data_IF_172424257541
#
_entry.id   IF_172424257541
#
_cell.length_a   1.000
_cell.length_b   1.000
_cell.length_c   1.000
_cell.angle_alpha   90.00
_cell.angle_beta   90.00
_cell.angle_gamma   90.00
#
_symmetry.space_group_name_H-M   'P 1'
#
loop_
_entity.id
_entity.type
_entity.pdbx_description
1 polymer ?
#
# COMPACT_ATOMS: atom_id res chain seq x y z
N UNK A 1 -2.57 8.05 8.51
CA UNK A 1 -2.36 6.55 8.80
C UNK A 1 -1.17 6.36 8.37
N UNK A 2 -0.41 5.47 8.89
CA UNK A 2 0.98 5.16 7.79
C UNK A 2 0.07 4.06 6.95
N UNK A 3 0.95 4.17 5.77
CA UNK A 3 0.30 2.57 5.19
C UNK A 3 1.59 2.69 4.08
N UNK A 4 2.42 1.43 4.60
CA UNK A 4 2.83 1.01 3.25
C UNK A 4 2.74 0.90 1.83
N UNK A 5 3.20 0.95 0.46
CA UNK A 5 2.89 1.37 -0.23
C UNK A 5 2.02 -0.08 -0.67
N UNK A 6 2.52 -1.52 -0.28
CA UNK A 6 1.62 -2.41 -0.82
C UNK A 6 0.22 -2.64 -0.10
N UNK A 7 0.27 -2.15 1.06
CA UNK A 7 -1.14 -1.65 1.65
C UNK A 7 -2.21 -0.72 1.12
N UNK A 8 -1.92 -0.08 0.17
CA UNK A 8 -2.37 1.03 -0.17
C UNK A 8 -3.51 0.94 -0.72
N UNK A 9 -4.84 1.34 -0.53
CA UNK A 9 -5.98 1.60 -1.65
C UNK A 9 -5.81 2.71 -1.97
N UNK A 10 -6.25 2.46 -3.71
CA UNK A 10 -6.71 3.66 -3.86
C UNK A 10 -7.72 4.58 -3.71
N UNK A 11 -7.87 5.93 -3.81
CA UNK A 11 -8.80 6.81 -3.27
C UNK A 11 -10.39 6.25 -3.70
N UNK A 12 -10.74 6.11 -4.63
CA UNK A 12 -11.66 5.24 -5.78
C UNK A 12 -12.61 4.10 -4.77
N UNK A 13 -11.45 2.93 -5.07
CA UNK A 13 -11.45 1.73 -4.11
C UNK A 13 -11.79 2.24 -2.69
N UNK A 14 -11.15 2.86 -2.34
CA UNK A 14 -11.37 3.12 -0.61
C UNK A 14 -12.87 3.49 -0.24
N UNK A 15 -13.04 4.75 -0.86
CA UNK A 15 -14.41 5.39 -0.97
C UNK A 15 -15.68 4.24 -1.28
N UNK A 16 -15.24 3.52 -2.31
CA UNK A 16 -16.23 2.43 -2.83
C UNK A 16 -16.80 1.69 -1.52
N UNK A 17 -15.43 1.12 -0.74
CA UNK A 17 -15.09 -0.04 0.26
C UNK A 17 -16.08 0.78 1.16
N UNK A 18 -15.47 1.84 1.90
CA UNK A 18 -16.14 2.81 2.70
C UNK A 18 -17.95 3.41 2.48
N UNK A 19 -18.56 3.50 1.61
CA UNK A 19 -19.90 3.31 0.79
C UNK A 19 -20.50 1.88 0.95
N UNK A 20 -19.87 0.70 0.71
CA UNK A 20 -20.23 -0.54 1.35
C UNK A 20 -20.51 -0.74 2.42
N UNK A 21 -19.18 -0.48 3.44
CA UNK A 21 -19.86 -0.60 4.78
C UNK A 21 -21.11 0.49 5.48
N UNK A 22 -20.41 1.58 4.70
CA UNK A 22 -21.92 2.65 5.35
C UNK A 22 -22.24 3.02 7.36
N UNK A 23 -21.13 2.43 7.81
CA UNK A 23 -20.49 2.45 9.25
C UNK A 23 -19.10 3.34 9.58
N UNK A 24 -19.25 4.47 10.62
CA UNK A 24 -18.08 4.24 10.89
C UNK A 24 -17.77 5.12 12.20
N UNK A 25 -16.56 5.82 12.71
CA UNK A 25 -16.22 6.34 13.74
C UNK A 25 -16.57 7.96 13.53
N UNK A 26 -17.16 8.90 14.31
CA UNK A 26 -16.60 9.95 13.64
C UNK A 26 -15.38 10.52 14.84
N UNK A 27 -14.52 10.99 14.47
CA UNK A 27 -13.73 11.64 15.67
C UNK A 27 -13.63 13.50 14.96
N UNK A 28 -13.41 13.72 16.15
CA UNK A 28 -13.63 15.39 16.20
C UNK A 28 -13.05 15.74 17.23
N UNK A 29 -13.02 17.26 17.69
CA UNK A 29 -12.14 17.63 18.63
C UNK A 29 -13.02 18.78 19.21
N UNK A 30 -13.54 18.48 20.43
CA UNK A 30 -14.62 19.96 20.87
C UNK A 30 -13.74 20.32 22.31
N UNK A 31 -14.43 21.33 22.55
CA UNK A 31 -13.54 21.81 23.87
C UNK A 31 -13.20 20.70 24.94
N UNK A 32 -13.71 19.63 25.26
CA UNK A 32 -13.67 18.87 26.11
C UNK A 32 -12.15 17.85 25.82
N UNK A 33 -12.06 17.62 24.59
CA UNK A 33 -11.22 16.96 23.98
C UNK A 33 -11.66 16.39 22.85
N UNK A 34 -10.80 15.00 22.23
CA UNK A 34 -11.33 14.25 21.46
C UNK A 34 -12.60 13.42 21.63
N UNK A 35 -13.63 13.43 20.82
CA UNK A 35 -14.92 13.39 20.80
C UNK A 35 -14.80 11.94 19.62
N UNK A 36 -15.67 10.81 19.78
CA UNK A 36 -15.50 9.61 19.25
C UNK A 36 -17.37 9.01 18.87
N UNK A 37 -17.82 9.29 17.93
CA UNK A 37 -19.63 8.71 17.61
C UNK A 37 -19.35 7.52 16.56
N UNK A 38 -19.85 6.40 16.77
CA UNK A 38 -20.24 5.43 16.05
C UNK A 38 -21.37 6.04 15.00
N UNK A 39 -21.46 6.37 13.81
CA UNK A 39 -22.55 6.69 12.73
C UNK A 39 -22.55 5.94 11.27
N UNK A 40 -24.13 5.38 11.31
CA UNK A 40 -24.22 5.29 9.86
C UNK A 40 -24.49 6.23 9.23
N UNK A 41 -23.38 6.40 7.81
CA UNK A 41 -23.69 7.69 6.70
C UNK A 41 -23.70 6.93 5.36
N UNK A 42 -24.03 7.83 4.72
CA UNK A 42 -24.17 7.97 2.82
C UNK A 42 -22.55 8.55 2.68
N UNK A 43 -22.05 8.41 1.36
CA UNK A 43 -20.83 9.08 0.45
C UNK A 43 -22.08 9.70 -0.61
N UNK A 44 -22.02 11.04 -0.48
CA UNK A 44 -22.43 11.94 -1.68
C UNK A 44 -21.24 12.49 -2.93
N UNK A 45 -21.08 12.57 -3.73
CA UNK A 45 -20.34 13.11 -5.03
C UNK A 45 -21.34 14.05 -5.82
N UNK A 46 -20.48 15.23 -5.58
CA UNK A 46 -20.74 16.52 -6.52
C UNK A 46 -20.02 17.15 -6.75
N UNK A 47 -19.95 16.76 -8.62
CA UNK A 47 -18.89 17.12 -9.04
C UNK A 47 -17.64 16.58 -8.41
N UNK A 48 -16.38 17.27 -8.31
CA UNK A 48 -14.99 17.33 -7.59
C UNK A 48 -15.27 16.73 -6.27
N UNK A 49 -16.22 17.28 -5.26
CA UNK A 49 -16.31 17.57 -4.11
C UNK A 49 -16.67 15.96 -4.16
N UNK A 50 -16.23 15.10 -2.63
CA UNK A 50 -16.97 14.59 -2.10
C UNK A 50 -17.71 14.39 -0.68
N UNK A 51 -19.08 14.55 -0.05
CA UNK A 51 -19.37 14.23 1.29
C UNK A 51 -19.80 13.25 2.11
N UNK A 52 -19.37 13.01 3.19
CA UNK A 52 -19.84 12.02 4.43
C UNK A 52 -20.67 12.17 4.89
N UNK A 53 -21.99 12.22 4.55
CA UNK A 53 -23.54 12.87 5.39
C UNK A 53 -23.89 11.85 6.26
N UNK A 54 -24.19 12.11 7.38
CA UNK A 54 -24.84 11.31 8.62
C UNK A 54 -25.40 12.48 9.36
N UNK A 55 -25.86 11.84 10.61
CA UNK A 55 -26.79 12.47 11.84
C UNK A 55 -26.48 12.29 12.98
N UNK A 56 -26.55 13.47 13.88
CA UNK A 56 -26.00 13.12 15.47
C UNK A 56 -27.56 13.25 16.08
N UNK A 57 -27.90 12.77 17.26
CA UNK A 57 -28.68 13.20 18.21
C UNK A 57 -28.59 14.67 18.78
N UNK A 58 -29.38 15.52 18.47
CA UNK A 58 -29.13 16.81 18.98
C UNK A 58 -29.01 17.37 20.53
N UNK A 59 -29.15 16.13 21.39
CA UNK A 59 -28.21 16.45 22.83
C UNK A 59 -26.72 15.85 22.66
N UNK A 60 -26.71 15.38 21.78
CA UNK A 60 -25.34 14.97 21.33
C UNK A 60 -24.23 16.41 20.98
N UNK A 61 -23.16 16.69 21.86
CA UNK A 61 -22.66 17.86 21.33
C UNK A 61 -21.47 18.31 20.22
N UNK A 62 -20.95 16.75 19.74
CA UNK A 62 -20.32 16.78 18.71
C UNK A 62 -20.74 17.39 17.19
N UNK A 63 -21.63 17.81 17.03
CA UNK A 63 -22.54 18.18 15.82
C UNK A 63 -21.80 19.87 16.09
N UNK A 64 -21.91 20.32 17.21
CA UNK A 64 -21.19 21.37 17.32
C UNK A 64 -19.37 21.65 17.36
N UNK A 65 -18.89 20.43 17.18
CA UNK A 65 -17.38 20.47 16.95
C UNK A 65 -16.89 21.14 15.81
N UNK A 66 -16.04 21.88 16.30
CA UNK A 66 -14.96 23.15 14.59
C UNK A 66 -13.82 22.31 14.86
N UNK A 67 -13.91 23.02 13.20
CA UNK A 67 -12.03 22.27 12.44
C UNK A 67 -12.34 20.84 11.77
N UNK A 68 -10.89 20.31 11.62
CA UNK A 68 -10.93 18.95 11.47
C UNK A 68 -11.42 18.23 12.08
N UNK A 69 -12.45 16.73 11.08
CA UNK A 69 -13.03 16.13 11.73
C UNK A 69 -12.27 14.76 11.17
N UNK A 70 -12.50 13.43 11.20
CA UNK A 70 -12.00 11.61 10.57
C UNK A 70 -12.88 11.27 10.71
N UNK A 71 -13.17 10.67 9.82
CA UNK A 71 -14.30 8.88 10.06
C UNK A 71 -13.48 7.86 9.67
N UNK A 72 -13.39 7.22 10.58
CA UNK A 72 -12.68 5.65 10.48
C UNK A 72 -14.03 4.63 10.23
N UNK A 73 -13.72 4.34 9.10
CA UNK A 73 -14.69 3.56 8.55
C UNK A 73 -13.64 1.96 8.42
N UNK A 74 -13.78 0.98 9.63
CA UNK A 74 -13.48 0.07 10.18
C UNK A 74 -13.81 -1.54 9.14
N UNK A 75 -13.18 -2.04 8.53
CA UNK A 75 -13.64 -3.43 7.25
C UNK A 75 -13.56 -4.61 8.06
N UNK A 76 -13.58 -6.05 7.82
CA UNK A 76 -13.18 -6.75 8.33
C UNK A 76 -11.91 -7.13 8.89
N UNK A 77 -11.56 -7.67 10.41
CA UNK A 77 -10.11 -8.31 10.54
C UNK A 77 -10.14 -9.47 11.00
N UNK A 78 -8.97 -9.85 11.17
CA UNK A 78 -8.52 -11.52 11.49
C UNK A 78 -7.16 -11.36 11.82
N UNK A 79 -7.07 -12.25 12.67
CA UNK A 79 -5.66 -12.60 13.43
C UNK A 79 -5.24 -13.80 12.98
N UNK A 80 -4.08 -13.91 12.04
CA UNK A 80 -3.21 -14.41 11.07
C UNK A 80 -2.45 -15.19 12.00
N UNK A 81 -2.70 -16.78 12.26
CA UNK A 81 -1.48 -17.65 13.14
C UNK A 81 -0.40 -17.52 12.48
N UNK A 82 0.84 -18.23 12.83
CA UNK A 82 2.14 -18.38 12.26
C UNK A 82 2.14 -19.96 11.61
N UNK A 83 0.34 -20.83 12.28
CA UNK A 83 0.32 -21.82 11.63
C UNK A 83 -0.36 -21.94 10.08
N UNK A 84 -1.00 -20.93 10.32
CA UNK A 84 -1.91 -20.73 8.89
C UNK A 84 -1.13 -20.34 7.29
N UNK A 85 0.70 -20.08 7.53
CA UNK A 85 0.89 -20.04 6.79
C UNK A 85 1.39 -21.37 6.41
N UNK A 86 2.60 -21.53 4.72
CA UNK A 86 3.46 -22.56 4.44
C UNK A 86 4.40 -22.77 5.22
N UNK A 87 4.52 -23.98 5.42
CA UNK A 87 5.43 -24.06 5.93
C UNK A 87 7.09 -23.51 5.48
N UNK A 88 8.04 -23.00 6.07
CA UNK A 88 9.03 -22.56 5.38
C UNK A 88 10.07 -23.31 4.95
N UNK A 89 10.51 -22.67 3.30
CA UNK A 89 11.02 -23.27 2.40
C UNK A 89 12.39 -23.24 2.90
N UNK A 90 13.43 -24.05 2.05
CA UNK A 90 14.82 -23.99 2.21
C UNK A 90 15.38 -22.77 1.44
N UNK A 91 16.17 -21.86 2.11
CA UNK A 91 16.38 -20.28 1.98
C UNK A 91 15.52 -19.58 2.02
N UNK A 92 14.26 -19.61 2.85
CA UNK A 92 13.58 -18.58 3.21
C UNK A 92 14.05 -17.50 4.13
N UNK A 93 13.95 -16.39 3.88
CA UNK A 93 14.79 -15.46 4.96
C UNK A 93 14.50 -14.62 5.77
N UNK A 94 12.73 -14.90 5.60
CA UNK A 94 12.12 -14.06 6.73
C UNK A 94 11.01 -15.00 7.40
N UNK A 95 10.97 -15.04 8.91
CA UNK A 95 9.95 -16.04 9.62
C UNK A 95 8.61 -15.56 9.23
N UNK A 96 7.89 -16.15 9.05
CA UNK A 96 6.33 -15.88 9.27
C UNK A 96 6.00 -15.65 10.66
N UNK A 97 5.70 -14.77 10.98
CA UNK A 97 5.44 -14.81 12.62
C UNK A 97 3.66 -14.26 12.50
N UNK A 98 2.68 -14.47 13.51
CA UNK A 98 1.40 -14.12 13.84
C UNK A 98 1.31 -12.74 13.60
N UNK A 99 0.55 -12.36 13.17
CA UNK A 99 -0.46 -11.09 12.83
C UNK A 99 -1.73 -10.51 12.63
N UNK A 100 -2.07 -9.58 12.05
CA UNK A 100 -3.23 -8.91 11.87
C UNK A 100 -3.43 -8.56 10.72
N UNK A 101 -4.34 -9.56 9.94
CA UNK A 101 -5.09 -8.85 8.30
C UNK A 101 -6.30 -8.00 8.91
N UNK A 102 -6.52 -6.78 8.06
CA UNK A 102 -7.02 -5.77 8.51
C UNK A 102 -7.51 -4.77 6.89
N UNK A 103 -8.91 -4.22 6.75
CA UNK A 103 -8.93 -3.23 6.25
C UNK A 103 -9.39 -1.93 7.02
N UNK A 104 -8.92 -0.60 6.52
CA UNK A 104 -9.60 0.32 7.11
C UNK A 104 -9.26 1.68 6.34
N UNK A 105 -10.10 2.30 6.16
CA UNK A 105 -10.54 3.81 5.78
C UNK A 105 -10.51 5.04 6.61
N UNK A 106 -9.65 5.84 6.24
CA UNK A 106 -9.89 6.90 7.05
C UNK A 106 -10.40 8.12 6.28
N UNK A 107 -11.69 9.19 6.39
CA UNK A 107 -11.83 9.94 5.56
C UNK A 107 -12.06 11.42 6.04
N UNK A 108 -10.77 12.26 5.95
CA UNK A 108 -10.77 13.70 6.70
C UNK A 108 -11.33 14.50 5.81
N UNK A 109 -11.38 15.87 7.03
CA UNK A 109 -12.55 17.03 6.17
C UNK A 109 -13.06 18.00 6.86
N UNK A 110 -13.62 18.51 6.65
CA UNK A 110 -14.29 19.32 7.60
C UNK A 110 -15.82 19.29 8.05
N UNK A 111 -16.06 19.45 8.86
CA UNK A 111 -17.98 19.64 9.21
C UNK A 111 -18.65 21.03 9.04
N UNK A 112 -19.92 20.29 8.46
CA UNK A 112 -20.86 21.15 8.36
C UNK A 112 -22.23 20.80 9.25
N UNK A 113 -22.90 21.96 9.35
CA UNK A 113 -24.40 21.27 9.95
C UNK A 113 -25.42 21.72 9.34
N UNK A 114 -26.38 20.56 8.83
CA UNK A 114 -27.53 20.79 8.18
C UNK A 114 -28.88 20.55 9.29
N UNK A 115 -29.90 21.50 9.43
CA UNK A 115 -30.55 21.74 10.34
C UNK A 115 -32.36 21.97 9.16
N UNK A 116 -31.81 21.88 8.12
CA UNK A 116 -33.05 21.61 6.94
C UNK A 116 -33.66 19.93 7.21
N UNK A 117 -35.11 20.42 6.98
CA UNK A 117 -35.76 18.64 6.68
C UNK A 117 -35.75 17.93 5.45
N UNK A 118 -35.47 19.19 4.44
CA UNK A 118 -35.65 18.77 3.36
C UNK A 118 -34.14 17.69 3.21
N UNK A 119 -32.86 18.25 3.64
CA UNK A 119 -31.94 17.32 3.59
C UNK A 119 -32.10 16.41 4.51
N UNK A 120 -32.65 16.45 5.84
CA UNK A 120 -32.70 15.77 6.65
C UNK A 120 -33.35 14.09 6.36
N UNK A 121 -34.36 14.35 5.47
CA UNK A 121 -35.80 13.61 4.31
C UNK A 121 -34.67 13.22 3.10
N UNK A 122 -33.79 13.54 2.80
CA UNK A 122 -33.16 13.07 1.77
C UNK A 122 -31.94 12.22 2.07
N UNK A 123 -30.95 12.56 3.20
CA UNK A 123 -30.52 11.96 4.06
C UNK A 123 -30.81 10.58 4.54
N UNK A 124 -31.70 10.56 4.95
CA UNK A 124 -32.95 9.23 5.49
C UNK A 124 -33.24 8.51 4.70
N UNK A 125 -33.41 8.72 3.34
CA UNK A 125 -34.55 7.79 2.64
C UNK A 125 -33.21 6.82 2.19
N UNK A 126 -31.70 7.64 1.53
CA UNK A 126 -30.93 6.86 1.59
C UNK A 126 -30.05 6.25 2.25
N UNK A 127 -30.17 6.27 3.61
CA UNK A 127 -29.74 5.61 4.16
C UNK A 127 -30.81 4.33 4.45
N UNK A 128 -31.94 4.53 4.77
CA UNK A 128 -32.89 3.20 4.66
C UNK A 128 -32.88 2.57 3.02
N UNK A 129 -32.64 2.95 2.05
CA UNK A 129 -32.12 2.34 0.83
C UNK A 129 -30.99 1.43 1.04
N UNK A 130 -29.99 1.82 1.20
CA UNK A 130 -28.91 1.25 1.52
C UNK A 130 -28.46 0.12 2.84
N UNK A 131 -29.55 0.26 3.96
CA UNK A 131 -29.50 -0.50 4.80
C UNK A 131 -30.55 -1.44 4.79
N UNK A 132 -31.81 -1.40 4.45
CA UNK A 132 -33.31 -1.71 4.42
C UNK A 132 -33.97 -2.66 2.82
N UNK A 133 -33.51 -3.84 2.40
CA UNK A 133 -33.86 -4.53 1.48
C UNK A 133 -35.24 -3.90 0.94
N UNK A 134 -36.04 -4.15 1.75
CA UNK A 134 -37.64 -4.16 2.28
C UNK A 134 -38.62 -3.27 2.66
N UNK A 135 -37.80 -2.71 3.82
CA UNK A 135 -38.83 -1.57 4.20
C UNK A 135 -38.58 -0.21 3.52
N UNK A 136 -39.64 0.61 3.46
CA UNK A 136 -39.53 2.17 3.05
C UNK A 136 -40.06 2.94 3.34
N UNK A 137 -39.85 3.95 3.65
CA UNK A 137 -40.76 5.14 3.97
C UNK A 137 -42.32 5.50 2.60
N UNK A 138 -43.17 6.10 3.21
CA UNK A 138 -44.39 6.14 2.56
C UNK A 138 -45.01 4.33 2.40
N UNK A 139 -44.79 3.53 3.22
CA UNK A 139 -45.19 2.43 2.38
C UNK A 139 -45.10 1.54 4.10
N UNK A 140 -44.40 1.62 4.79
CA UNK A 140 -44.13 1.05 6.24
C UNK A 140 -44.43 1.68 7.64
N UNK A 141 -44.30 3.24 7.03
CA UNK A 141 -44.42 4.39 8.03
C UNK A 141 -44.71 5.55 6.83
N UNK A 142 -45.29 6.72 7.70
CA UNK A 142 -45.67 8.16 7.05
C UNK A 142 -44.32 8.82 7.04
N UNK A 143 -44.36 9.87 5.75
CA UNK A 143 -43.45 10.96 5.95
C UNK A 143 -43.61 11.81 7.03
N UNK A 144 -45.12 11.89 7.56
CA UNK A 144 -45.02 12.78 8.18
C UNK A 144 -44.77 12.43 10.24
N UNK A 145 -44.63 10.97 10.20
CA UNK A 145 -44.08 10.26 11.50
C UNK A 145 -42.44 10.92 11.76
N UNK A 146 -42.37 10.17 10.46
CA UNK A 146 -40.30 10.55 10.13
C UNK A 146 -40.28 12.12 10.06
N UNK A 147 -41.07 13.03 9.80
CA UNK A 147 -40.56 14.50 9.80
C UNK A 147 -40.50 14.57 11.27
N UNK A 148 -41.55 14.21 12.22
CA UNK A 148 -41.73 14.63 13.54
C UNK A 148 -40.37 13.82 14.42
N UNK A 149 -39.73 13.02 13.89
CA UNK A 149 -38.36 12.43 14.77
C UNK A 149 -37.22 13.61 14.03
N UNK A 150 -37.48 14.74 12.64
CA UNK A 150 -36.39 15.49 12.68
C UNK A 150 -36.12 16.58 13.91
N UNK A 151 -37.09 16.66 14.54
CA UNK A 151 -36.44 17.23 15.83
C UNK A 151 -35.35 17.06 16.56
N UNK A 152 -35.32 16.17 16.79
CA UNK A 152 -34.41 15.63 17.58
C UNK A 152 -33.17 14.74 16.90
N UNK A 153 -32.96 15.04 15.56
CA UNK A 153 -31.60 15.09 14.83
C UNK A 153 -31.03 15.87 14.25
N UNK A 154 -29.48 16.74 13.53
CA UNK A 154 -29.15 17.29 13.29
C UNK A 154 -28.09 16.65 12.33
N UNK A 155 -28.63 17.11 11.09
CA UNK A 155 -27.70 16.45 10.00
C UNK A 155 -26.37 16.99 9.61
N UNK A 156 -25.11 16.09 9.60
CA UNK A 156 -24.11 16.93 9.62
C UNK A 156 -23.59 16.37 7.94
N UNK A 157 -22.67 16.85 7.30
CA UNK A 157 -21.85 16.24 6.37
C UNK A 157 -20.21 17.02 6.71
N UNK A 158 -19.29 15.82 6.22
CA UNK A 158 -17.94 16.22 6.21
C UNK A 158 -17.59 15.90 4.91
N UNK A 159 -16.98 17.43 4.66
CA UNK A 159 -16.40 17.05 3.22
C UNK A 159 -15.37 17.17 2.76
N UNK A 160 -15.08 15.61 1.88
CA UNK A 160 -13.51 14.83 2.35
C UNK A 160 -12.38 15.78 1.47
N UNK A 161 -11.63 15.90 2.38
CA UNK A 161 -10.45 16.72 1.49
C UNK A 161 -9.04 15.53 1.57
N UNK A 162 -9.20 14.39 2.18
CA UNK A 162 -8.24 13.50 2.81
C UNK A 162 -8.99 12.27 2.38
N UNK A 163 -8.34 11.12 1.96
CA UNK A 163 -8.53 9.58 1.76
C UNK A 163 -7.88 8.82 1.73
N UNK A 164 -7.25 8.28 3.10
CA UNK A 164 -6.25 7.32 2.84
C UNK A 164 -7.08 5.49 3.74
N UNK A 165 -6.55 4.45 2.50
CA UNK A 165 -7.27 3.58 3.02
C UNK A 165 -5.85 2.67 2.63
N UNK A 166 -6.42 1.30 3.36
CA UNK A 166 -5.58 0.65 4.19
C UNK A 166 -6.07 -1.16 3.80
N UNK A 167 -5.34 -1.81 2.97
CA UNK A 167 -5.66 -2.91 3.19
C UNK A 167 -4.22 -3.74 3.59
N UNK A 168 -4.42 -4.65 4.77
CA UNK A 168 -2.81 -5.70 5.28
C UNK A 168 -3.20 -6.81 5.39
N UNK A 169 -3.35 -7.68 4.07
CA UNK A 169 -4.18 -8.81 3.84
C UNK A 169 -2.43 -9.61 3.13
N UNK A 170 -1.59 -9.47 3.78
CA UNK A 170 -0.29 -10.76 3.38
C UNK A 170 0.48 -10.46 1.99
N UNK A 171 0.15 -9.06 1.44
CA UNK A 171 0.44 -8.67 -0.03
C UNK A 171 2.57 -9.15 0.05
N UNK A 172 3.36 -9.20 1.20
CA UNK A 172 4.39 -9.47 0.99
C UNK A 172 4.54 -11.03 0.70
N UNK A 173 3.86 -11.43 1.22
CA UNK A 173 3.75 -13.42 0.51
C UNK A 173 3.58 -13.81 -1.45
N UNK A 174 3.77 -14.70 -1.60
CA UNK A 174 3.78 -15.41 -2.58
C UNK A 174 2.36 -15.51 -2.81
N UNK A 175 1.91 -15.72 -4.38
CA UNK A 175 0.22 -15.61 -4.37
C UNK A 175 -0.48 -17.17 -3.88
N UNK A 176 0.46 -17.69 -4.34
CA UNK A 176 0.12 -19.60 -3.45
C UNK A 176 0.10 -19.12 -2.01
N UNK A 177 0.79 -18.50 -1.35
CA UNK A 177 1.03 -18.58 0.09
C UNK A 177 -0.05 -17.69 0.87
N UNK A 178 -0.19 -16.67 0.02
CA UNK A 178 -1.94 -15.74 0.44
C UNK A 178 -2.67 -16.94 0.18
N UNK A 179 -3.25 -17.67 -0.82
CA UNK A 179 -3.83 -18.52 -1.34
C UNK A 179 -4.03 -19.77 -0.14
N UNK A 180 -3.14 -20.51 -0.03
CA UNK A 180 -2.85 -20.93 1.59
C UNK A 180 -3.22 -20.83 2.81
N UNK A 181 -3.00 -19.50 3.21
CA UNK A 181 -3.19 -18.80 4.14
C UNK A 181 -4.59 -18.60 4.57
N UNK A 182 -5.22 -17.86 3.78
CA UNK A 182 -6.51 -17.92 2.89
C UNK A 182 -7.85 -19.12 3.45
N UNK A 183 -6.59 -20.22 2.65
CA UNK A 183 -7.88 -21.80 2.70
C UNK A 183 -7.75 -22.11 4.76
N UNK A 184 -6.22 -22.02 5.38
CA UNK A 184 -6.30 -22.34 6.50
C UNK A 184 -7.69 -21.73 7.33
N UNK A 185 -7.27 -20.35 7.40
CA UNK A 185 -8.11 -19.32 7.54
C UNK A 185 -9.44 -19.79 7.94
N UNK A 186 -10.14 -20.01 6.56
CA UNK A 186 -11.43 -20.11 6.41
C UNK A 186 -11.98 -21.49 7.37
N UNK A 187 -11.27 -22.66 6.82
CA UNK A 187 -10.78 -23.84 7.97
C UNK A 187 -11.00 -23.48 9.41
N UNK A 188 -10.09 -22.62 9.64
CA UNK A 188 -10.12 -22.43 11.44
C UNK A 188 -11.10 -21.70 11.61
N UNK A 189 -11.57 -20.34 10.69
CA UNK A 189 -12.25 -19.72 11.88
C UNK A 189 -13.45 -19.07 10.90
N UNK A 190 -14.84 -19.16 10.89
CA UNK A 190 -15.89 -18.69 9.91
C UNK A 190 -16.21 -17.71 10.23
N UNK A 191 -15.76 -16.38 11.05
CA UNK A 191 -16.19 -15.30 11.18
C UNK A 191 -14.90 -14.23 10.52
N UNK A 192 -14.25 -14.79 9.88
CA UNK A 192 -12.63 -14.63 9.31
C UNK A 192 -12.83 -14.88 8.10
N UNK A 193 -13.51 -15.36 7.18
CA UNK A 193 -14.01 -15.81 5.87
C UNK A 193 -13.99 -14.74 5.65
N UNK A 194 -15.05 -13.20 5.46
CA UNK A 194 -14.44 -11.84 4.70
C UNK A 194 -13.53 -11.64 4.31
N UNK A 195 -12.25 -12.19 5.65
CA UNK A 195 -10.89 -11.49 5.56
C UNK A 195 -10.26 -12.03 4.51
N UNK A 196 -10.26 -13.81 4.70
CA UNK A 196 -9.94 -14.90 3.43
C UNK A 196 -10.23 -14.38 2.08
N UNK A 197 -11.30 -13.88 1.90
CA UNK A 197 -12.15 -13.51 0.70
C UNK A 197 -11.27 -12.33 0.28
N UNK A 198 -11.24 -11.39 0.85
CA UNK A 198 -10.18 -9.81 0.31
C UNK A 198 -8.96 -10.49 0.25
N UNK A 199 -8.10 -11.31 0.83
CA UNK A 199 -6.86 -11.69 0.72
C UNK A 199 -7.14 -12.06 -0.69
N UNK A 200 -7.88 -13.22 -0.96
CA UNK A 200 -8.11 -13.52 -2.56
C UNK A 200 -8.54 -12.81 -3.28
N UNK A 201 -9.01 -11.24 -3.03
CA UNK A 201 -9.76 -10.44 -3.95
C UNK A 201 -8.52 -9.27 -4.23
N UNK A 202 -7.59 -9.23 -3.47
CA UNK A 202 -7.20 -7.94 -3.29
C UNK A 202 -5.48 -8.29 -3.26
N UNK A 203 -4.97 -9.16 -2.06
CA UNK A 203 -3.43 -9.29 -2.10
C UNK A 203 -2.92 -10.61 -3.18
N UNK A 204 -4.10 -11.44 -3.42
CA UNK A 204 -3.25 -12.99 -4.69
C UNK A 204 -3.16 -11.70 -5.89
N UNK A 205 -4.52 -10.91 -6.56
CA UNK A 205 -3.61 -10.51 -7.73
C UNK A 205 -2.34 -9.25 -7.84
N UNK A 206 -2.33 -8.81 -6.42
CA UNK A 206 -1.36 -7.59 -6.11
C UNK A 206 -0.12 -8.73 -6.16
N UNK A 207 -0.20 -9.92 -5.57
CA UNK A 207 0.80 -10.67 -5.78
C UNK A 207 1.85 -11.51 -6.88
N UNK A 208 0.24 -11.75 -7.64
CA UNK A 208 0.23 -12.56 -9.13
C UNK A 208 1.07 -11.03 -9.93
N UNK A 209 0.30 -9.98 -9.81
CA UNK A 209 1.16 -8.85 -10.52
C UNK A 209 2.47 -8.77 -10.53
N UNK A 210 2.92 -8.86 -9.23
CA UNK A 210 4.35 -8.86 -8.69
C UNK A 210 5.21 -9.51 -9.24
N UNK A 211 4.76 -11.09 -9.46
CA UNK A 211 5.00 -12.53 -10.03
C UNK A 211 4.97 -12.46 -11.52
N UNK A 212 4.26 -11.61 -11.87
CA UNK A 212 4.17 -11.69 -13.75
C UNK A 212 5.36 -10.31 -13.97
N UNK A 213 5.50 -9.30 -13.23
CA UNK A 213 6.61 -8.39 -13.76
C UNK A 213 8.23 -8.97 -13.08
N UNK A 214 8.17 -9.84 -12.11
CA UNK A 214 9.41 -10.66 -11.98
C UNK A 214 9.26 -12.02 -12.99
N UNK A 215 8.80 -12.07 -13.39
CA UNK A 215 8.61 -12.94 -14.55
C UNK A 215 8.70 -12.83 -16.27
N UNK A 216 8.17 -11.26 -16.26
CA UNK A 216 8.40 -10.80 -17.46
C UNK A 216 9.91 -10.14 -17.40
N UNK A 217 10.22 -9.85 -16.74
CA UNK A 217 11.92 -9.14 -16.37
C UNK A 217 12.92 -10.23 -16.86
N UNK A 218 12.31 -11.38 -16.24
CA UNK A 218 13.54 -12.96 -16.75
C UNK A 218 13.21 -13.22 -17.71
N UNK A 219 11.84 -12.94 -19.10
CA UNK A 219 11.71 -13.62 -20.08
C UNK A 219 11.99 -12.52 -21.24
N UNK A 220 11.87 -10.99 -20.75
CA UNK A 220 11.97 -10.37 -21.96
C UNK A 220 13.63 -10.16 -22.25
N UNK A 221 14.35 -10.26 -21.39
CA UNK A 221 15.65 -10.78 -21.40
C UNK A 221 16.77 -11.52 -21.51
N UNK A 222 15.41 -12.72 -22.32
CA UNK A 222 16.57 -14.30 -22.06
C UNK A 222 15.26 -14.58 -23.55
N UNK A 223 16.34 -15.17 -24.96
CA UNK A 223 15.93 -15.95 -25.85
C UNK A 223 16.72 -17.38 -25.81
N UNK A 224 16.31 -18.11 -24.67
CA UNK A 224 16.59 -19.20 -24.79
C UNK A 224 16.10 -20.22 -23.53
N UNK A 225 15.41 -21.02 -24.24
CA UNK A 225 14.71 -22.43 -23.36
C UNK A 225 15.35 -22.59 -22.50
N UNK A 226 14.86 -22.23 -20.91
CA UNK A 226 15.43 -23.01 -19.83
C UNK A 226 14.56 -24.62 -19.88
N UNK A 227 15.45 -25.84 -19.85
CA UNK A 227 15.29 -27.16 -19.11
C UNK A 227 15.43 -26.45 -17.68
N UNK A 228 15.15 -26.77 -16.50
CA UNK A 228 14.90 -26.63 -15.16
C UNK A 228 16.04 -27.41 -14.38
N UNK A 229 17.12 -27.21 -13.98
CA UNK A 229 17.92 -27.71 -13.78
C UNK A 229 18.36 -26.87 -12.03
N UNK A 230 19.13 -28.15 -11.02
CA UNK A 230 18.63 -27.41 -9.83
C UNK A 230 19.56 -26.39 -9.79
N UNK A 231 18.86 -25.45 -8.90
CA UNK A 231 19.63 -24.13 -8.25
C UNK A 231 21.70 -24.38 -7.64
N UNK A 232 22.52 -24.06 -8.76
CA UNK A 232 23.62 -24.14 -8.10
C UNK A 232 23.31 -22.27 -7.30
N UNK A 233 24.13 -22.41 -5.90
CA UNK A 233 24.22 -20.80 -5.12
C UNK A 233 25.41 -20.52 -6.03
N UNK A 234 24.53 -19.16 -6.28
CA UNK A 234 25.33 -18.23 -7.27
C UNK A 234 25.74 -17.23 -5.66
N UNK A 235 27.31 -17.01 -5.81
CA UNK A 235 27.50 -16.55 -5.02
C UNK A 235 27.77 -15.01 -4.53
N UNK A 236 27.35 -14.36 -5.92
CA UNK A 236 26.78 -13.13 -6.75
C UNK A 236 25.64 -12.80 -6.27
N UNK A 237 24.89 -13.46 -5.48
CA UNK A 237 23.66 -13.19 -5.11
C UNK A 237 23.54 -12.59 -3.62
N UNK A 238 23.04 -10.93 -3.43
CA UNK A 238 23.33 -10.32 -2.15
C UNK A 238 22.66 -11.45 -0.80
N UNK A 239 23.20 -11.80 -0.31
CA UNK A 239 23.17 -12.52 1.57
C UNK A 239 22.16 -11.41 2.54
N UNK A 240 21.19 -11.46 2.77
CA UNK A 240 20.56 -10.36 3.70
C UNK A 240 20.92 -10.12 4.92
N UNK A 241 21.44 -8.97 5.30
CA UNK A 241 22.00 -8.72 6.75
C UNK A 241 20.86 -8.17 7.72
N UNK A 242 20.86 -8.97 8.41
CA UNK A 242 19.59 -8.53 9.82
C UNK A 242 20.21 -7.99 10.50
N UNK A 243 21.81 -7.95 10.84
CA UNK A 243 22.21 -6.98 12.04
C UNK A 243 22.19 -5.39 11.42
N UNK A 244 22.36 -5.18 10.20
CA UNK A 244 22.64 -4.26 9.44
C UNK A 244 21.36 -3.44 9.36
N UNK A 245 20.16 -4.39 9.19
CA UNK A 245 19.01 -3.32 9.05
C UNK A 245 17.49 -3.74 10.17
N UNK A 246 17.87 -4.39 11.08
CA UNK A 246 17.17 -4.60 12.27
C UNK A 246 18.09 -4.37 13.76
N UNK A 247 19.27 -5.49 13.87
CA UNK A 247 19.25 -5.64 15.05
C UNK A 247 20.26 -4.63 15.72
N UNK A 248 21.45 -4.28 14.80
CA UNK A 248 22.12 -2.94 15.22
C UNK A 248 21.62 -1.27 15.19
N UNK A 249 21.81 -0.41 16.47
CA UNK A 249 21.30 0.48 15.72
C UNK A 249 21.39 1.50 14.30
N UNK A 250 20.72 2.33 13.77
CA UNK A 250 19.46 2.64 14.08
C UNK A 250 18.37 1.64 14.47
N UNK A 251 18.79 0.23 14.07
CA UNK A 251 17.17 -0.61 14.14
C UNK A 251 16.52 -0.15 12.62
N UNK A 252 14.73 -0.81 13.17
CA UNK A 252 13.96 -0.43 11.98
C UNK A 252 13.65 0.89 12.58
N UNK A 253 14.25 2.23 12.62
CA UNK A 253 13.05 3.16 13.52
C UNK A 253 13.14 4.03 11.63
N UNK A 254 12.82 3.17 10.74
CA UNK A 254 12.04 3.88 9.29
C UNK A 254 13.04 5.03 8.65
N UNK A 255 14.61 5.23 9.13
CA UNK A 255 15.61 5.72 8.39
C UNK A 255 16.06 4.90 7.40
N UNK A 256 15.78 5.45 6.06
CA UNK A 256 16.39 4.65 4.56
C UNK A 256 17.47 4.02 5.11
N UNK A 257 17.77 2.85 4.47
CA UNK A 257 19.41 1.97 4.41
C UNK A 257 19.17 1.88 2.63
N UNK A 258 20.14 2.61 2.63
CA UNK A 258 21.07 2.17 0.67
C UNK A 258 22.13 1.04 1.04
N UNK A 259 21.87 -0.11 0.07
CA UNK A 259 22.63 -0.78 -0.22
C UNK A 259 22.93 -0.39 -1.77
N UNK A 260 24.52 -0.77 -1.64
CA UNK A 260 24.61 -0.16 -3.21
C UNK A 260 25.59 -1.48 -4.12
N UNK A 261 25.31 -1.51 -5.03
CA UNK A 261 25.47 -2.52 -6.41
C UNK A 261 26.87 -1.83 -6.85
N UNK A 262 27.42 -2.73 -6.96
CA UNK A 262 28.56 -2.17 -8.40
C UNK A 262 29.23 -3.46 -8.72
N UNK A 263 28.86 -3.16 -10.30
CA UNK A 263 29.04 -3.81 -11.52
C UNK A 263 29.74 -3.63 -11.87
N UNK A 264 31.27 -4.83 -12.43
CA UNK A 264 32.46 -4.52 -13.25
C UNK A 264 32.25 -5.20 -14.43
N UNK A 265 32.95 -4.83 -15.81
CA UNK A 265 32.63 -5.68 -16.55
C UNK A 265 34.10 -5.60 -17.52
N UNK A 266 35.32 -5.06 -16.65
CA UNK A 266 36.55 -4.62 -17.43
C UNK A 266 36.57 -3.30 -18.12
N UNK A 267 36.64 -3.69 -19.54
CA UNK A 267 36.84 -2.43 -20.37
C UNK A 267 35.62 -2.26 -21.37
N UNK A 268 34.65 -3.36 -21.07
CA UNK A 268 33.94 -3.38 -22.15
C UNK A 268 32.39 -1.89 -21.37
N UNK A 269 31.47 -2.11 -22.05
CA UNK A 269 30.01 -1.78 -21.76
C UNK A 269 28.85 -2.11 -21.51
N UNK A 270 29.05 -3.11 -21.25
CA UNK A 270 28.29 -4.32 -21.16
C UNK A 270 27.40 -4.39 -19.56
N UNK A 271 27.95 -3.50 -18.46
CA UNK A 271 27.76 -3.64 -17.07
C UNK A 271 26.37 -2.15 -17.68
N UNK A 272 27.21 -1.14 -18.29
CA UNK A 272 26.04 0.09 -18.10
C UNK A 272 24.99 -0.16 -19.42
N UNK A 273 24.90 -1.05 -20.40
CA UNK A 273 24.16 -1.26 -21.03
C UNK A 273 22.71 -2.10 -20.03
N UNK A 274 23.49 -3.19 -19.56
CA UNK A 274 22.58 -4.17 -18.66
C UNK A 274 21.77 -2.83 -17.79
N UNK A 275 22.49 -2.21 -17.13
CA UNK A 275 21.72 -1.22 -16.06
C UNK A 275 21.17 -0.27 -16.65
N UNK A 276 20.97 0.59 -17.88
CA UNK A 276 19.93 1.22 -18.46
C UNK A 276 19.15 0.46 -18.83
N UNK A 277 19.19 -0.66 -19.28
CA UNK A 277 18.00 -1.92 -19.54
C UNK A 277 17.26 -1.86 -18.76
N UNK A 278 17.97 -2.12 -17.41
CA UNK A 278 17.01 -2.70 -16.24
C UNK A 278 16.10 -1.56 -15.57
N UNK A 279 16.81 -0.50 -15.54
CA UNK A 279 16.74 0.79 -15.44
C UNK A 279 15.32 1.51 -16.01
N UNK A 280 15.27 1.14 -17.34
CA UNK A 280 13.99 1.38 -18.12
C UNK A 280 12.47 0.60 -18.02
N UNK A 281 13.02 -0.45 -17.21
CA UNK A 281 12.07 -1.37 -16.74
C UNK A 281 11.10 -0.93 -15.24
N UNK A 282 11.64 -0.26 -14.94
CA UNK A 282 11.25 0.30 -13.41
C UNK A 282 10.30 1.18 -13.55
N UNK A 283 9.34 1.89 -12.56
CA UNK A 283 8.62 3.10 -12.29
C UNK A 283 8.93 4.16 -12.13
N UNK A 284 9.01 5.57 -12.62
CA UNK A 284 9.91 6.58 -12.98
C UNK A 284 8.83 7.48 -11.94
N UNK A 285 9.28 7.63 -10.77
CA UNK A 285 8.48 8.95 -9.65
C UNK A 285 8.91 9.97 -10.17
N UNK A 286 8.03 11.18 -9.17
CA UNK A 286 8.10 12.83 -9.77
C UNK A 286 9.78 12.89 -9.80
N UNK A 287 10.57 13.03 -8.54
CA UNK A 287 11.84 13.15 -9.02
C UNK A 287 13.19 12.58 -9.66
N UNK A 288 12.29 12.00 -10.99
CA UNK A 288 13.62 11.21 -11.71
C UNK A 288 13.74 10.15 -11.41
N UNK A 289 13.74 9.45 -9.99
CA UNK A 289 13.99 8.25 -9.31
C UNK A 289 13.24 6.93 -10.11
N UNK A 290 14.39 5.92 -10.37
CA UNK A 290 13.05 4.71 -10.21
C UNK A 290 13.14 3.89 -9.18
N UNK A 291 11.91 2.50 -9.34
CA UNK A 291 12.18 1.81 -8.46
C UNK A 291 10.62 1.52 -8.60
N UNK A 292 9.90 0.18 -7.47
CA UNK A 292 8.97 -0.18 -7.26
C UNK A 292 8.88 -0.49 -5.85
N UNK A 293 7.17 -0.60 -5.60
CA UNK A 293 7.12 -1.87 -4.23
C UNK A 293 8.18 -1.07 -3.25
N UNK A 294 8.36 0.10 -2.28
CA UNK A 294 9.07 0.17 -1.11
C UNK A 294 10.34 0.53 -1.34
N UNK A 295 11.39 0.51 -3.14
CA UNK A 295 12.69 0.95 -2.74
C UNK A 295 12.61 1.74 -4.04
N UNK A 296 13.77 2.37 -3.95
CA UNK A 296 14.32 3.06 -5.43
C UNK A 296 16.14 2.98 -5.31
N UNK A 297 15.99 3.09 -6.57
CA UNK A 297 17.58 3.53 -6.99
C UNK A 297 18.04 4.36 -7.93
N UNK A 298 19.25 4.49 -7.74
CA UNK A 298 19.77 5.82 -8.14
C UNK A 298 21.34 5.09 -8.62
N UNK A 299 21.59 5.78 -10.11
CA UNK A 299 22.39 5.72 -10.87
C UNK A 299 23.92 6.65 -10.31
N UNK A 300 24.57 6.02 -9.41
CA UNK A 300 25.59 7.24 -8.72
C UNK A 300 26.68 7.51 -10.19
N UNK A 301 26.47 7.82 -10.90
CA UNK A 301 27.53 7.76 -12.24
C UNK A 301 26.43 8.36 -13.48
N UNK A 302 24.90 8.23 -13.70
CA UNK A 302 24.66 8.34 -14.79
C UNK A 302 24.07 9.60 -14.53
N UNK A 303 24.17 10.97 -13.63
CA UNK A 303 23.67 12.20 -13.30
C UNK A 303 25.29 12.82 -12.88
N UNK A 304 25.48 13.04 -14.13
CA UNK A 304 27.01 14.07 -13.87
C UNK A 304 26.99 14.85 -14.94
N UNK A 305 26.12 15.97 -15.15
CA UNK A 305 26.36 17.12 -15.26
C UNK A 305 24.86 18.36 -15.49
N UNK A 306 24.39 18.92 -14.75
CA UNK A 306 23.53 20.01 -14.70
C UNK A 306 23.69 20.68 -13.91
N UNK A 307 25.34 21.38 -12.98
CA UNK A 307 25.88 22.60 -12.97
C UNK A 307 25.95 23.23 -14.17
N UNK A 308 25.14 24.03 -14.09
CA UNK A 308 25.34 25.26 -15.51
C UNK A 308 26.71 25.65 -15.73
N UNK A 309 27.75 24.83 -16.41
CA UNK A 309 28.75 25.97 -17.05
C UNK A 309 29.24 25.84 -18.12
N UNK A 310 28.93 26.45 -19.15
CA UNK A 310 30.07 25.79 -20.47
C UNK A 310 29.72 24.84 -21.52
N UNK A 311 29.18 25.49 -22.99
CA UNK A 311 29.04 24.22 -23.97
C UNK A 311 31.19 24.09 -24.38
N UNK A 312 31.28 22.84 -24.40
CA UNK A 312 32.02 22.68 -25.56
C UNK A 312 32.70 21.39 -24.86
N UNK A 313 32.01 20.13 -24.98
CA UNK A 313 32.47 18.70 -24.85
C UNK A 313 32.22 17.85 -25.61
N UNK A 314 32.52 17.10 -26.92
CA UNK A 314 31.63 15.98 -27.62
C UNK A 314 32.16 14.94 -27.45
N UNK A 315 31.35 13.89 -27.14
CA UNK A 315 32.12 12.50 -26.09
C UNK A 315 31.70 12.41 -24.64
N UNK A 316 31.37 11.65 -24.39
CA UNK A 316 31.26 9.95 -24.37
C UNK A 316 30.03 9.62 -24.45
N UNK A 317 29.76 8.18 -24.85
CA UNK A 317 29.02 7.60 -24.28
C UNK A 317 29.58 6.36 -23.72
N UNK A 318 28.75 6.17 -22.27
CA UNK A 318 28.97 5.03 -22.00
C UNK A 318 30.52 4.72 -21.12
N UNK A 319 30.75 5.38 -19.84
CA UNK A 319 31.92 5.23 -19.02
C UNK A 319 32.19 4.07 -18.94
N UNK A 320 33.40 3.53 -19.16
CA UNK A 320 33.80 2.19 -19.34
C UNK A 320 34.16 1.23 -17.90
N UNK A 321 33.73 0.13 -17.25
CA UNK A 321 34.22 -0.82 -16.43
C UNK A 321 33.52 -0.52 -15.16
N UNK A 322 33.12 0.11 -14.90
CA UNK A 322 32.32 0.39 -13.41
C UNK A 322 31.01 0.94 -13.50
N UNK A 323 29.86 0.56 -13.04
CA UNK A 323 28.68 0.77 -12.77
C UNK A 323 28.29 0.90 -10.94
N UNK A 324 27.28 1.96 -10.85
CA UNK A 324 27.48 2.10 -9.16
C UNK A 324 25.83 2.73 -8.98
N UNK A 325 25.00 1.15 -8.70
CA UNK A 325 23.69 1.63 -8.29
C UNK A 325 23.05 1.57 -6.33
N UNK A 326 22.85 2.84 -5.99
CA UNK A 326 22.16 3.00 -4.69
C UNK A 326 20.97 2.41 -4.42
N UNK A 327 20.68 1.55 -4.33
CA UNK A 327 19.22 0.55 -4.10
C UNK A 327 19.05 1.43 -2.42
N UNK A 328 17.79 2.05 -2.78
CA UNK A 328 17.32 2.61 -1.91
C UNK A 328 16.14 2.47 -0.75
N UNK A 329 15.75 1.68 0.33
CA UNK A 329 14.48 1.56 0.88
C UNK A 329 14.40 1.68 2.58
N UNK A 330 13.32 2.85 3.28
CA UNK A 330 12.73 2.97 4.20
C UNK A 330 11.62 3.17 4.67
N UNK A 331 11.41 3.25 5.85
CA UNK A 331 9.88 3.24 6.44
C UNK A 331 10.18 1.65 7.17
N UNK A 332 8.93 1.14 8.14
CA UNK A 332 8.80 0.44 8.36
C UNK A 332 9.27 -1.23 7.63
N UNK A 333 9.10 -1.26 6.29
CA UNK A 333 9.13 -2.20 5.67
C UNK A 333 10.88 -2.09 4.71
N UNK A 334 11.80 -1.57 5.44
CA UNK A 334 13.12 -0.97 5.37
C UNK A 334 13.80 -2.38 4.21
N UNK A 335 13.52 -3.80 5.62
CA UNK A 335 14.40 -4.54 5.36
C UNK A 335 13.28 -5.61 3.68
N UNK A 336 12.32 -5.43 3.69
CA UNK A 336 11.42 -6.18 2.82
C UNK A 336 11.88 -5.38 1.44
N UNK A 337 12.12 -4.14 1.30
CA UNK A 337 12.41 -2.69 0.06
C UNK A 337 13.48 -3.60 -0.02
N UNK A 338 14.65 -3.50 0.56
CA UNK A 338 15.98 -3.80 0.25
C UNK A 338 16.49 -5.45 -0.28
N UNK A 339 15.10 -6.36 0.00
CA UNK A 339 15.64 -7.82 -0.11
C UNK A 339 15.40 -7.91 -1.59
N UNK A 340 13.91 -7.22 -1.78
CA UNK A 340 13.33 -7.05 -2.78
C UNK A 340 13.87 -6.52 -3.79
N UNK A 341 14.69 -5.19 -3.38
CA UNK A 341 15.62 -4.67 -4.60
C UNK A 341 16.61 -5.35 -5.19
N UNK A 342 17.76 -5.81 -3.85
CA UNK A 342 18.67 -7.11 -4.37
C UNK A 342 18.15 -8.18 -5.14
N UNK A 343 17.47 -8.79 -5.13
CA UNK A 343 16.71 -9.85 -5.39
C UNK A 343 16.09 -9.34 -6.97
N UNK A 344 15.62 -8.14 -7.26
CA UNK A 344 15.11 -7.77 -8.46
C UNK A 344 16.82 -7.33 -9.51
N UNK A 345 17.38 -6.65 -8.75
CA UNK A 345 19.10 -6.04 -9.46
C UNK A 345 20.13 -7.73 -9.48
N UNK A 346 19.77 -9.06 -8.89
CA UNK A 346 20.23 -9.74 -9.19
C UNK A 346 20.13 -10.70 -10.12
N UNK A 347 18.51 -10.56 -10.49
CA UNK A 347 17.53 -11.94 -11.35
C UNK A 347 17.58 -10.87 -12.92
N UNK A 348 17.98 -9.81 -13.07
CA UNK A 348 17.70 -8.90 -14.30
C UNK A 348 18.97 -8.32 -14.58
N UNK A 349 20.02 -8.10 -14.26
CA UNK A 349 21.67 -7.55 -14.08
C UNK A 349 22.57 -8.54 -13.75
N UNK A 350 22.42 -9.43 -13.14
CA UNK A 350 23.53 -10.34 -12.58
C UNK A 350 23.20 -11.78 -12.94
N UNK A 351 21.97 -12.34 -12.85
CA UNK A 351 22.19 -13.79 -13.24
C UNK A 351 22.54 -14.02 -15.04
N UNK A 352 22.65 -15.47 -14.95
CA UNK A 352 23.26 -15.54 -16.52
C UNK A 352 24.25 -14.80 -17.03
N UNK A 353 24.69 -13.70 -16.65
CA UNK A 353 25.99 -12.96 -16.93
C UNK A 353 27.16 -12.88 -16.44
N UNK A 354 28.41 -13.00 -16.57
CA UNK A 354 30.08 -12.90 -16.40
C UNK A 354 30.10 -11.03 -15.49
N UNK A 355 29.07 -10.72 -15.35
CA UNK A 355 29.58 -9.28 -14.65
C UNK A 355 30.23 -9.68 -12.73
N UNK A 356 31.23 -9.24 -12.69
CA UNK A 356 31.79 -8.80 -11.28
C UNK A 356 30.80 -8.39 -10.31
N UNK A 357 30.39 -8.66 -9.42
CA UNK A 357 28.94 -8.00 -8.17
C UNK A 357 30.00 -7.66 -6.97
N UNK A 358 29.91 -6.45 -6.12
CA UNK A 358 29.72 -6.50 -5.01
C UNK A 358 29.03 -5.66 -4.51
N UNK A 359 28.80 -5.90 -3.55
CA UNK A 359 27.45 -5.27 -2.73
C UNK A 359 28.18 -4.57 -1.22
N UNK A 360 27.54 -3.23 -1.37
CA UNK A 360 28.34 -2.42 -0.08
C UNK A 360 27.28 -2.30 0.70
N UNK A 361 27.17 -2.62 1.63
CA UNK A 361 26.17 -1.86 2.92
C UNK A 361 26.56 -0.44 3.12
N UNK A 362 25.46 0.56 3.03
CA UNK A 362 26.51 2.08 3.39
C UNK A 362 25.92 2.21 4.72
N UNK A 363 26.54 3.09 5.08
CA UNK A 363 26.36 3.79 6.91
C UNK A 363 25.05 4.21 7.22
N UNK A 364 24.05 3.74 8.29
CA UNK A 364 22.93 4.19 8.51
C UNK A 364 22.62 4.88 10.06
#
# INVERSE_FOLDING_TARGET
>A
MYVAQQHTMGDAAALEFARGVGVGQLVSTGPNGLNATFVPFNIEVQGERTFVQFHLNRVNPQWRDDGEAMLIVQGPSAHISGLDFPAEAPGQKLPTVPTLNYVTVHLRGALSVHDDDAWKQSHLTRLVEHFESEWRVGVHTSFELVRAAFVAIVGVELEVTEVIGKAKLGQNLSSEAIAHTAGNLRERDESACPVADLMEQIAVPWALSREERVGHARRDVLPIAWNATPQVADSRRYALDFDWLWTNPPHNDGSPAILRLILTDGQTTTARVAADAWLATLTEFEDGQRGRGGWAVYDVVGMGSDDGAGADSAGAEGECGQVVLDLISGGEDVLDGIDSAATEAYENLIAGTDLGVEWVQLPR
#
